data_IF_464273576017
#
_entry.id   IF_464273576017
#
_cell.length_a   1.000
_cell.length_b   1.000
_cell.length_c   1.000
_cell.angle_alpha   90.00
_cell.angle_beta   90.00
_cell.angle_gamma   90.00
#
_symmetry.space_group_name_H-M   'P 1'
#
loop_
_entity.id
_entity.type
_entity.pdbx_description
1 polymer ?
#
# COMPACT_ATOMS: atom_id res chain seq x y z
N UNK A 1 -12.31 -3.72 -41.25
CA UNK A 1 -11.99 -5.03 -40.15
C UNK A 1 -10.23 -4.97 -39.72
N UNK A 2 -9.40 -4.22 -39.98
CA UNK A 2 -8.13 -3.57 -39.36
C UNK A 2 -7.45 -2.96 -38.14
N UNK A 3 -9.26 -2.58 -37.87
CA UNK A 3 -8.95 -1.17 -36.85
C UNK A 3 -9.00 -2.34 -35.50
N UNK A 4 -9.61 -2.82 -35.40
CA UNK A 4 -9.69 -3.96 -34.06
C UNK A 4 -9.05 -4.81 -33.48
N UNK A 5 -7.96 -5.45 -34.39
CA UNK A 5 -6.83 -5.71 -33.51
C UNK A 5 -5.43 -4.99 -32.83
N UNK A 6 -5.50 -3.53 -33.64
CA UNK A 6 -4.76 -3.10 -32.80
C UNK A 6 -4.59 -2.61 -31.87
N UNK A 7 -5.67 -2.38 -30.86
CA UNK A 7 -6.46 -1.97 -29.45
C UNK A 7 -5.64 -3.38 -28.68
N UNK A 8 -5.94 -4.69 -28.46
CA UNK A 8 -5.27 -5.53 -27.51
C UNK A 8 -3.54 -5.63 -27.47
N UNK A 9 -2.89 -5.03 -28.94
CA UNK A 9 -1.41 -5.07 -29.03
C UNK A 9 -1.13 -3.81 -28.13
N UNK A 10 -1.93 -2.73 -27.90
CA UNK A 10 -1.18 -1.32 -27.67
C UNK A 10 -1.69 -1.78 -26.09
N UNK A 11 -2.70 -2.40 -25.27
CA UNK A 11 -3.21 -2.56 -24.57
C UNK A 11 -2.05 -3.76 -23.31
N UNK A 12 -1.07 -4.21 -24.30
CA UNK A 12 0.21 -5.41 -23.58
C UNK A 12 0.84 -4.71 -23.47
N UNK A 13 1.64 -3.40 -24.83
CA UNK A 13 2.48 -3.07 -24.63
C UNK A 13 2.76 -2.33 -23.08
N UNK A 14 1.55 -1.46 -23.04
CA UNK A 14 1.37 -0.55 -22.22
C UNK A 14 1.14 -1.06 -20.59
N UNK A 15 0.86 -2.37 -20.50
CA UNK A 15 1.20 -3.51 -19.12
C UNK A 15 2.58 -3.95 -19.32
N UNK A 16 3.20 -3.90 -19.85
CA UNK A 16 4.69 -3.89 -19.80
C UNK A 16 5.76 -2.93 -18.51
N UNK A 17 5.01 -1.87 -19.03
CA UNK A 17 6.01 -0.63 -18.35
C UNK A 17 5.26 -0.46 -17.12
N UNK A 18 4.37 -0.88 -16.40
CA UNK A 18 4.04 -0.36 -15.16
C UNK A 18 4.51 -1.04 -14.24
N UNK A 19 5.43 -2.44 -14.69
CA UNK A 19 6.42 -2.96 -12.97
C UNK A 19 8.02 -2.24 -13.05
N UNK A 20 7.92 -1.09 -12.61
CA UNK A 20 9.21 -0.40 -12.33
C UNK A 20 9.60 -1.34 -11.20
N UNK A 21 10.33 -1.77 -10.93
CA UNK A 21 10.82 -2.34 -9.48
C UNK A 21 11.35 -1.07 -8.58
N UNK A 22 10.68 -1.27 -7.15
CA UNK A 22 11.30 -0.02 -6.13
C UNK A 22 12.00 -0.54 -5.84
N UNK A 23 13.57 0.19 -5.06
CA UNK A 23 14.33 -0.36 -4.07
C UNK A 23 14.41 0.90 -3.14
N UNK A 24 14.62 0.33 -1.77
CA UNK A 24 15.12 1.29 -0.41
C UNK A 24 16.66 1.28 -0.20
N UNK A 25 17.23 2.49 -0.41
CA UNK A 25 18.32 3.19 -0.34
C UNK A 25 18.74 4.23 0.64
N UNK A 26 19.77 3.93 1.13
CA UNK A 26 19.92 5.17 2.36
C UNK A 26 21.47 5.12 1.88
N UNK A 27 22.01 6.53 1.44
CA UNK A 27 23.81 6.95 1.24
C UNK A 27 24.47 5.91 1.88
N UNK A 28 24.18 5.17 3.65
CA UNK A 28 25.14 4.78 4.36
C UNK A 28 24.87 3.74 5.08
N UNK A 29 24.21 3.07 4.94
CA UNK A 29 23.28 1.23 4.84
C UNK A 29 24.25 0.40 4.12
N UNK A 30 24.73 -0.34 4.80
CA UNK A 30 25.15 -1.68 4.79
C UNK A 30 24.18 -2.54 4.06
N UNK A 31 23.96 -3.68 2.76
CA UNK A 31 22.72 -4.58 2.59
C UNK A 31 22.51 -5.27 4.01
N UNK A 32 23.05 -5.57 4.81
CA UNK A 32 22.96 -6.29 6.01
C UNK A 32 22.08 -5.41 7.20
N UNK A 33 22.47 -3.90 7.09
CA UNK A 33 21.64 -3.42 7.68
C UNK A 33 20.48 -3.00 7.39
N UNK A 34 20.12 -3.06 5.90
CA UNK A 34 19.04 -2.59 5.35
C UNK A 34 17.85 -3.69 5.74
N UNK A 35 18.65 -5.39 5.67
CA UNK A 35 17.45 -6.05 5.93
C UNK A 35 17.35 -6.20 7.50
N UNK A 36 18.07 -5.90 8.46
CA UNK A 36 17.76 -6.03 9.75
C UNK A 36 16.92 -4.93 10.13
N UNK A 37 16.96 -3.43 9.39
CA UNK A 37 15.91 -2.87 9.32
C UNK A 37 14.95 -2.40 9.03
N UNK A 38 14.50 -3.29 7.41
CA UNK A 38 13.22 -4.01 7.10
C UNK A 38 12.53 -5.04 8.03
N UNK A 39 13.11 -5.82 8.40
CA UNK A 39 12.47 -6.84 9.32
C UNK A 39 11.80 -6.50 10.78
N UNK A 40 12.99 -5.22 11.08
CA UNK A 40 12.12 -4.85 12.77
C UNK A 40 11.02 -3.65 12.17
N UNK A 41 11.24 -3.24 11.17
CA UNK A 41 10.28 -2.23 10.84
C UNK A 41 8.61 -3.27 10.50
N UNK A 42 9.17 -4.48 9.74
CA UNK A 42 8.09 -4.93 9.41
C UNK A 42 7.10 -5.34 10.72
N UNK A 43 7.91 -6.00 11.65
CA UNK A 43 7.64 -6.47 12.58
C UNK A 43 7.11 -5.53 13.76
N UNK A 44 7.27 -4.28 13.85
CA UNK A 44 6.99 -3.05 14.68
C UNK A 44 5.44 -2.53 13.52
N UNK A 45 5.39 -2.76 12.52
CA UNK A 45 3.91 -2.97 11.72
C UNK A 45 3.19 -3.64 12.12
N UNK A 46 3.48 -5.05 11.93
CA UNK A 46 2.39 -5.74 12.60
C UNK A 46 2.07 -5.63 13.44
N UNK A 47 2.31 -5.53 14.97
CA UNK A 47 1.98 -5.31 15.93
C UNK A 47 0.92 -4.61 16.01
N UNK A 48 1.68 -3.20 15.86
CA UNK A 48 0.49 -1.75 15.52
C UNK A 48 -0.79 -2.04 14.63
N UNK A 49 -0.45 -2.80 13.33
CA UNK A 49 -1.39 -3.05 12.38
C UNK A 49 -2.23 -3.98 13.28
N UNK A 50 -1.99 -4.81 14.21
CA UNK A 50 -2.67 -5.86 14.73
C UNK A 50 -3.73 -5.39 15.69
N UNK A 51 -2.77 -4.52 16.33
CA UNK A 51 -3.58 -3.60 17.65
C UNK A 51 -4.53 -2.39 17.21
N UNK A 52 -4.26 -2.04 16.36
CA UNK A 52 -5.51 -0.89 15.35
C UNK A 52 -6.67 -1.89 14.94
N UNK A 53 -6.63 -3.47 14.04
CA UNK A 53 -7.47 -3.93 13.60
C UNK A 53 -8.44 -4.18 15.07
N UNK A 54 -7.57 -4.66 16.27
CA UNK A 54 -8.68 -5.42 17.63
C UNK A 54 -9.13 -4.45 18.33
N UNK A 55 -8.50 -2.97 18.50
CA UNK A 55 -8.77 -2.47 19.47
C UNK A 55 -9.17 -0.98 18.89
N UNK A 56 -9.26 -0.92 17.45
CA UNK A 56 -9.37 0.32 17.24
C UNK A 56 -10.72 0.42 16.07
N UNK A 57 -10.95 -0.55 15.62
CA UNK A 57 -12.24 -0.64 14.69
C UNK A 57 -13.34 -0.82 15.45
N UNK A 58 -14.47 0.16 14.95
CA UNK A 58 -15.79 0.25 15.16
C UNK A 58 -16.63 -1.47 14.16
N UNK A 59 -16.55 -2.08 15.63
CA UNK A 59 -17.11 -3.48 15.42
C UNK A 59 -18.86 -3.35 14.56
N UNK A 60 -19.36 -2.65 14.56
CA UNK A 60 -20.76 -2.46 14.56
C UNK A 60 -20.70 -1.24 13.15
N UNK A 61 -22.03 -1.28 13.01
CA UNK A 61 -22.91 -0.57 11.53
C UNK A 61 -22.78 0.75 11.85
N UNK A 62 -22.76 2.15 11.64
CA UNK A 62 -22.77 3.27 11.95
C UNK A 62 -23.86 4.21 10.66
N UNK A 63 -24.13 4.65 11.33
CA UNK A 63 -25.65 5.35 10.35
C UNK A 63 -25.08 6.86 10.30
N UNK A 64 -25.19 6.84 8.72
CA UNK A 64 -24.98 8.08 7.98
C UNK A 64 -25.77 8.65 7.85
N UNK A 65 -25.69 10.58 7.47
CA UNK A 65 -26.59 10.93 6.36
C UNK A 65 -26.27 11.49 5.26
N UNK A 66 -26.67 11.32 4.03
CA UNK A 66 -26.26 11.89 3.14
C UNK A 66 -26.50 13.42 2.85
N UNK A 67 -26.51 14.32 1.78
CA UNK A 67 -26.51 15.79 1.41
C UNK A 67 -28.09 15.98 1.26
N UNK A 68 -28.75 14.65 1.20
CA UNK A 68 -30.55 14.99 1.02
C UNK A 68 -31.05 14.55 2.09
N UNK A 69 -30.61 14.35 3.11
CA UNK A 69 -30.84 13.66 4.60
C UNK A 69 -31.48 12.35 4.71
N UNK A 70 -31.32 11.73 3.87
CA UNK A 70 -31.19 10.23 4.28
C UNK A 70 -30.21 9.80 4.72
N UNK A 71 -30.93 8.69 5.65
CA UNK A 71 -29.70 7.60 6.43
C UNK A 71 -29.76 6.25 5.89
N UNK A 72 -28.54 5.70 6.20
CA UNK A 72 -28.18 4.61 5.25
C UNK A 72 -27.21 4.04 6.96
N UNK A 73 -27.36 2.76 6.57
CA UNK A 73 -26.19 1.60 7.25
C UNK A 73 -24.98 1.71 6.93
N UNK A 74 -23.72 2.43 7.08
CA UNK A 74 -22.65 1.79 6.51
C UNK A 74 -21.95 1.23 7.73
N UNK A 75 -20.81 -0.16 7.04
CA UNK A 75 -19.99 -0.58 8.40
C UNK A 75 -18.92 0.05 7.68
N UNK A 76 -18.27 0.83 8.33
CA UNK A 76 -17.26 2.00 8.69
C UNK A 76 -15.78 1.19 8.41
N UNK A 77 -15.90 0.09 9.08
CA UNK A 77 -14.69 -0.94 9.13
C UNK A 77 -14.85 -1.74 7.71
N UNK A 78 -15.20 -1.47 6.65
CA UNK A 78 -15.42 -1.98 5.27
C UNK A 78 -14.50 -1.34 4.13
N UNK A 79 -14.04 -2.63 3.35
CA UNK A 79 -12.80 -1.72 1.98
C UNK A 79 -13.42 -0.66 1.28
N UNK A 80 -14.41 -0.43 1.59
CA UNK A 80 -15.10 0.92 0.74
C UNK A 80 -15.64 1.87 1.62
N UNK A 81 -15.76 1.92 2.63
CA UNK A 81 -15.76 2.81 3.81
C UNK A 81 -14.72 3.27 4.47
N UNK A 82 -13.50 2.76 4.65
CA UNK A 82 -11.91 3.11 5.29
C UNK A 82 -10.77 2.44 4.22
N UNK A 83 -9.98 3.27 3.73
CA UNK A 83 -9.00 2.55 2.79
C UNK A 83 -7.64 2.41 3.70
N UNK A 84 -7.79 2.10 5.28
CA UNK A 84 -7.25 1.85 6.13
C UNK A 84 -7.66 0.92 6.92
N UNK A 85 -9.05 0.27 6.98
CA UNK A 85 -9.61 -0.79 7.75
C UNK A 85 -8.88 -2.08 6.79
N UNK A 86 -8.53 -2.36 5.66
CA UNK A 86 -7.32 -3.20 5.62
C UNK A 86 -6.14 -3.04 6.55
N UNK A 87 -5.82 -4.61 7.23
CA UNK A 87 -4.86 -4.81 8.34
C UNK A 87 -2.89 -4.91 7.78
N UNK A 88 -3.75 -5.71 5.82
CA UNK A 88 -2.48 -5.72 5.29
C UNK A 88 -2.14 -4.15 4.24
N UNK A 89 -2.62 -3.76 4.36
CA UNK A 89 -2.48 -2.35 3.57
C UNK A 89 -1.83 -1.45 4.81
N UNK A 90 -2.50 -1.30 5.92
CA UNK A 90 -2.32 -0.27 7.09
C UNK A 90 -0.68 -1.02 7.38
N UNK A 91 -0.79 -2.46 7.96
CA UNK A 91 0.76 -3.10 8.34
C UNK A 91 1.91 -2.39 6.88
N UNK A 92 1.37 -2.38 5.41
CA UNK A 92 2.46 -1.98 4.91
C UNK A 92 3.22 -0.50 4.72
N UNK A 93 1.95 0.11 4.80
CA UNK A 93 2.01 1.96 5.05
C UNK A 93 3.06 2.22 6.30
N UNK A 94 2.69 1.43 7.39
CA UNK A 94 3.55 1.42 8.41
C UNK A 94 4.96 1.11 8.55
N UNK A 95 4.83 -0.12 7.60
CA UNK A 95 6.13 -0.62 7.73
C UNK A 95 7.22 0.56 6.38
N UNK A 96 6.21 1.29 5.84
CA UNK A 96 6.85 2.22 4.89
C UNK A 96 7.41 3.37 5.12
N UNK A 97 6.45 3.85 6.30
CA UNK A 97 6.82 4.66 7.01
C UNK A 97 7.87 4.50 8.46
N UNK A 98 8.09 3.78 8.95
CA UNK A 98 9.26 2.90 9.58
C UNK A 98 10.41 2.97 8.69
N UNK A 99 10.64 2.80 7.33
CA UNK A 99 11.82 2.52 6.57
C UNK A 99 12.18 4.09 6.56
N UNK A 100 11.06 4.66 5.54
CA UNK A 100 11.22 6.91 5.86
C UNK A 100 11.56 7.37 7.09
N UNK A 101 11.44 7.27 8.18
CA UNK A 101 11.92 7.88 9.50
C UNK A 101 13.12 7.61 9.59
N UNK A 102 13.27 6.27 9.32
CA UNK A 102 15.16 5.58 9.53
C UNK A 102 15.69 5.88 8.54
N UNK A 103 15.17 7.16 7.78
CA UNK A 103 16.00 7.81 6.54
C UNK A 103 16.59 6.83 5.21
N UNK A 104 15.39 6.09 4.66
CA UNK A 104 15.69 5.28 3.73
C UNK A 104 14.64 5.86 2.48
N UNK A 105 15.05 5.92 1.55
CA UNK A 105 14.38 6.66 0.01
C UNK A 105 14.13 5.43 -0.55
N UNK A 106 12.53 5.66 -0.75
CA UNK A 106 12.49 4.49 -2.08
C UNK A 106 12.44 4.90 -3.33
N UNK A 107 13.13 4.42 -4.00
CA UNK A 107 13.85 5.19 -5.90
C UNK A 107 13.72 3.74 -6.47
N UNK A 108 13.07 4.37 -7.47
CA UNK A 108 13.07 3.49 -8.72
C UNK A 108 14.75 2.97 -9.27
N UNK A 109 14.84 1.09 -9.37
CA UNK A 109 15.37 0.71 -9.92
C UNK A 109 15.61 0.98 -11.68
N UNK A 110 16.46 1.63 -11.93
CA UNK A 110 17.17 1.71 -13.58
C UNK A 110 17.02 0.50 -13.74
N UNK A 111 16.51 -0.26 -14.75
CA UNK A 111 16.74 -1.14 -15.75
C UNK A 111 17.51 -1.60 -16.14
N UNK A 112 18.76 -2.25 -15.59
CA UNK A 112 19.95 -2.00 -16.47
C UNK A 112 19.75 -2.32 -18.29
N UNK A 113 19.90 -1.16 -18.68
CA UNK A 113 19.76 -1.59 -20.35
C UNK A 113 20.61 -2.92 -20.59
N UNK A 114 20.76 -4.20 -20.69
CA UNK A 114 21.40 -5.09 -21.70
C UNK A 114 21.25 -4.82 -23.34
#
# INVERSE_FOLDING_TARGET
MRRRILIPIACAALAATACTPMQWVKPQATPQQLDQDAAQCQQEAWREARLRTWLYRPIGPAMLQDAQGRRFLVWPSSPFGDPFSDQLMDEARLASFCMRSKGYELVPVEPKNQ
#
